data_IF_616452253833
#
_entry.id   IF_616452253833
#
_cell.length_a   1.000
_cell.length_b   1.000
_cell.length_c   1.000
_cell.angle_alpha   90.00
_cell.angle_beta   90.00
_cell.angle_gamma   90.00
#
_symmetry.space_group_name_H-M   'P 1'
#
loop_
_entity.id
_entity.type
_entity.pdbx_description
1 polymer ?
#
# COMPACT_ATOMS: atom_id res chain seq x y z
N UNK A 1 -13.45 -2.92 19.11
CA UNK A 1 -12.49 -3.00 17.62
C UNK A 1 -11.93 -1.84 17.80
N UNK A 2 -12.17 -0.88 19.12
CA UNK A 2 -10.85 0.03 19.52
C UNK A 2 -9.48 -0.24 19.59
N UNK A 3 -9.34 -1.91 19.57
CA UNK A 3 -8.16 -2.52 19.98
C UNK A 3 -7.05 -2.84 18.87
N UNK A 4 -7.18 -2.23 17.64
CA UNK A 4 -6.10 -2.01 16.97
C UNK A 4 -5.66 -0.72 16.91
N UNK A 5 -6.13 -0.04 17.34
CA UNK A 5 -5.26 1.99 16.98
C UNK A 5 -4.71 2.31 18.09
N UNK A 6 -5.27 2.45 19.71
CA UNK A 6 -5.07 2.89 20.89
C UNK A 6 -3.54 2.42 20.99
N UNK A 7 -3.38 0.30 21.33
CA UNK A 7 -2.70 -0.45 22.07
C UNK A 7 -1.14 -0.21 21.53
N UNK A 8 -1.49 0.30 20.01
CA UNK A 8 0.08 0.66 19.53
C UNK A 8 0.96 1.40 19.57
N UNK A 9 0.33 2.68 19.52
CA UNK A 9 0.37 3.62 19.61
C UNK A 9 1.84 3.99 20.95
N UNK A 10 3.02 4.84 20.02
CA UNK A 10 4.20 5.19 20.65
C UNK A 10 4.83 3.98 21.06
N UNK A 11 4.75 2.56 20.91
CA UNK A 11 5.48 1.35 21.13
C UNK A 11 6.37 1.17 19.72
N UNK A 12 7.92 1.12 20.36
CA UNK A 12 8.88 1.12 19.64
C UNK A 12 9.62 -0.52 19.34
N UNK A 13 9.84 -0.85 17.84
CA UNK A 13 10.00 -1.67 17.25
C UNK A 13 11.18 -2.59 18.45
N UNK A 14 12.02 -1.77 19.06
CA UNK A 14 12.95 -2.40 20.32
C UNK A 14 12.58 -2.72 21.40
N UNK A 15 11.16 -2.89 21.88
CA UNK A 15 10.58 -3.61 22.44
C UNK A 15 10.42 -4.56 22.83
N UNK A 16 10.00 -5.24 21.20
CA UNK A 16 9.28 -6.51 20.81
C UNK A 16 10.73 -7.51 20.56
N UNK A 17 12.03 -6.75 20.57
CA UNK A 17 13.49 -6.98 19.87
C UNK A 17 14.43 -7.65 20.33
N UNK A 18 14.86 -8.78 20.12
CA UNK A 18 16.09 -8.95 20.72
C UNK A 18 17.32 -8.74 20.72
N UNK A 19 17.28 -7.60 19.51
CA UNK A 19 18.64 -6.63 18.66
C UNK A 19 17.98 -5.24 18.96
N UNK A 20 18.58 -4.37 19.87
CA UNK A 20 18.14 -3.13 19.65
C UNK A 20 18.30 -2.12 18.38
N UNK A 21 18.67 -2.31 17.39
CA UNK A 21 18.21 -1.97 16.10
C UNK A 21 18.21 -2.97 14.48
N UNK A 22 17.02 -3.49 14.90
CA UNK A 22 16.15 -4.44 14.30
C UNK A 22 16.58 -4.01 12.51
N UNK A 23 16.29 -2.96 12.09
CA UNK A 23 16.50 -2.68 10.68
C UNK A 23 17.40 -2.28 10.11
N UNK A 24 18.64 -2.50 11.24
CA UNK A 24 20.27 -2.63 10.84
C UNK A 24 20.68 -4.18 10.83
N UNK A 25 20.34 -4.97 10.87
CA UNK A 25 20.41 -6.65 11.12
C UNK A 25 19.99 -7.09 9.29
N UNK A 26 21.55 -7.55 9.09
CA UNK A 26 21.64 -7.57 7.34
C UNK A 26 20.81 -8.65 6.47
N UNK A 27 20.43 -9.58 7.55
CA UNK A 27 19.23 -10.15 7.12
C UNK A 27 18.03 -9.72 7.14
N UNK A 28 17.62 -9.18 8.13
CA UNK A 28 16.16 -7.69 7.87
C UNK A 28 16.62 -6.72 6.63
N UNK A 29 17.72 -6.06 6.70
CA UNK A 29 17.73 -5.16 5.28
C UNK A 29 17.22 -6.18 3.86
N UNK A 30 17.90 -6.86 4.37
CA UNK A 30 17.93 -8.10 2.50
C UNK A 30 16.37 -8.18 2.30
N UNK A 31 15.56 -8.75 3.55
CA UNK A 31 14.33 -9.22 3.80
C UNK A 31 13.44 -8.07 2.93
N UNK A 32 13.75 -6.91 3.24
CA UNK A 32 12.84 -5.49 3.47
C UNK A 32 13.35 -5.28 2.00
N UNK A 33 14.61 -5.54 1.30
CA UNK A 33 14.86 -4.76 0.01
C UNK A 33 13.90 -5.86 -0.72
N UNK A 34 14.18 -6.64 -0.73
CA UNK A 34 13.65 -8.08 -1.36
C UNK A 34 12.59 -8.13 -1.65
N UNK A 35 11.19 -7.69 -0.71
CA UNK A 35 9.96 -7.54 -0.26
C UNK A 35 10.02 -6.04 -0.85
N UNK A 36 10.29 -5.29 -1.24
CA UNK A 36 10.19 -3.54 -1.41
C UNK A 36 9.87 -3.80 -3.04
N UNK A 37 8.19 -3.26 -2.92
CA UNK A 37 7.94 -2.63 -4.46
C UNK A 37 8.61 -1.77 -5.21
N UNK A 38 8.06 -1.39 -6.79
CA UNK A 38 8.49 -0.88 -7.44
C UNK A 38 10.13 -1.46 -8.14
N UNK A 39 10.54 -2.12 -7.88
CA UNK A 39 11.80 -2.76 -8.59
C UNK A 39 10.96 -3.29 -9.76
N UNK A 40 10.20 -4.14 -9.80
CA UNK A 40 9.70 -5.08 -10.91
C UNK A 40 8.50 -4.35 -11.17
N UNK A 41 8.29 -4.27 -12.73
CA UNK A 41 6.85 -3.95 -13.69
C UNK A 41 6.17 -5.04 -13.00
N UNK A 42 4.52 -4.63 -13.26
CA UNK A 42 3.54 -5.30 -12.99
C UNK A 42 3.37 -5.86 -14.09
N UNK A 43 3.06 -6.96 -14.91
CA UNK A 43 2.56 -7.32 -15.79
C UNK A 43 1.16 -7.19 -16.41
N UNK A 44 0.22 -7.03 -15.26
CA UNK A 44 -1.09 -6.68 -15.21
C UNK A 44 -1.24 -4.87 -14.61
N UNK A 45 -2.74 -4.07 -15.36
CA UNK A 45 -2.77 -3.15 -15.12
C UNK A 45 -3.07 -3.34 -13.37
N UNK A 46 -3.25 -2.22 -12.55
CA UNK A 46 -2.95 -2.37 -11.37
C UNK A 46 -4.47 -1.07 -10.44
N UNK A 47 -4.64 -1.61 -9.83
CA UNK A 47 -6.10 -1.09 -9.20
C UNK A 47 -5.21 0.06 -7.54
N UNK A 48 -5.26 0.87 -7.21
CA UNK A 48 -4.98 1.40 -5.88
C UNK A 48 -5.68 2.35 -5.42
N UNK A 49 -5.70 2.12 -3.69
CA UNK A 49 -6.47 2.82 -2.71
C UNK A 49 -5.86 3.19 -1.49
N UNK A 50 -5.71 4.63 -1.08
CA UNK A 50 -4.75 4.83 -0.01
C UNK A 50 -5.35 6.22 0.42
N UNK A 51 -5.87 5.58 1.91
CA UNK A 51 -5.59 7.09 2.49
C UNK A 51 -5.07 8.08 2.68
N UNK A 52 -5.54 9.47 2.52
CA UNK A 52 -4.28 10.73 2.85
C UNK A 52 -4.39 10.47 3.98
N UNK A 53 -4.44 10.50 5.33
CA UNK A 53 -4.46 10.08 6.39
C UNK A 53 -4.55 9.32 6.93
N UNK A 54 -4.09 7.98 6.32
CA UNK A 54 -3.73 6.95 6.99
C UNK A 54 -2.32 6.47 8.05
N UNK A 55 -3.09 6.58 9.20
CA UNK A 55 -2.16 6.56 10.18
C UNK A 55 -1.37 5.12 10.32
N UNK A 56 -1.16 4.26 9.74
CA UNK A 56 -0.86 2.85 9.69
C UNK A 56 0.61 2.36 8.41
N UNK A 57 -0.19 2.92 7.32
CA UNK A 57 0.34 2.97 6.05
C UNK A 57 0.15 4.33 5.48
N UNK A 58 1.52 4.46 5.70
CA UNK A 58 1.64 6.36 5.37
C UNK A 58 1.61 6.58 3.74
N UNK A 59 0.98 7.57 2.99
CA UNK A 59 0.58 7.89 1.87
C UNK A 59 1.63 8.03 1.28
N UNK A 60 2.82 8.29 1.36
CA UNK A 60 3.97 8.85 0.41
C UNK A 60 4.35 8.25 -0.50
N UNK A 61 4.99 6.66 0.55
CA UNK A 61 5.38 5.78 -0.41
C UNK A 61 4.24 4.92 -0.81
N UNK A 62 3.25 4.97 -0.86
CA UNK A 62 2.43 4.75 -1.99
C UNK A 62 2.44 5.55 -3.32
N UNK A 63 2.31 7.19 -2.74
CA UNK A 63 2.44 7.75 -3.97
C UNK A 63 3.35 8.06 -4.91
N UNK A 64 4.75 7.41 -4.14
CA UNK A 64 5.86 7.29 -5.09
C UNK A 64 5.85 5.91 -5.99
N UNK A 65 5.30 4.54 -5.35
CA UNK A 65 5.33 3.51 -5.94
C UNK A 65 4.21 3.90 -7.31
N UNK A 66 2.98 4.39 -7.56
CA UNK A 66 2.13 4.77 -8.48
C UNK A 66 2.66 5.63 -9.07
N UNK A 67 3.65 6.52 -8.97
CA UNK A 67 4.48 7.42 -9.96
C UNK A 67 5.33 6.23 -10.64
N UNK A 68 5.98 5.35 -9.89
CA UNK A 68 7.13 4.64 -10.53
C UNK A 68 6.55 3.44 -11.64
N UNK A 69 5.09 2.93 -11.45
CA UNK A 69 4.15 2.46 -12.17
C UNK A 69 3.82 2.72 -13.14
N UNK A 70 3.52 4.46 -13.10
CA UNK A 70 3.35 5.17 -14.38
C UNK A 70 4.48 5.20 -15.27
N UNK A 71 5.46 5.92 -14.64
CA UNK A 71 7.12 5.93 -15.93
C UNK A 71 7.13 4.61 -16.00
N UNK A 72 6.82 3.61 -15.83
CA UNK A 72 7.20 2.14 -16.72
C UNK A 72 5.85 1.25 -17.52
N UNK A 73 4.75 2.33 -17.52
CA UNK A 73 4.05 2.41 -18.79
C UNK A 73 2.58 1.09 -17.95
N UNK A 74 3.04 0.87 -16.81
CA UNK A 74 1.66 -0.03 -16.40
C UNK A 74 0.48 0.58 -16.24
N UNK A 75 -0.32 0.36 -16.75
CA UNK A 75 -1.86 0.90 -16.28
C UNK A 75 -2.62 1.11 -14.94
N UNK A 76 -2.33 2.11 -14.45
CA UNK A 76 -2.37 2.55 -12.64
C UNK A 76 -3.85 3.34 -12.32
N UNK A 77 -4.81 2.49 -12.12
CA UNK A 77 -5.76 3.47 -11.51
C UNK A 77 -5.32 3.79 -9.61
N UNK A 78 -5.33 4.94 -9.71
CA UNK A 78 -5.29 5.14 -8.24
C UNK A 78 -6.29 6.58 -7.69
N UNK A 79 -6.65 6.13 -6.64
CA UNK A 79 -7.46 6.24 -5.74
C UNK A 79 -7.35 6.86 -4.36
N UNK A 80 -6.97 8.42 -4.36
CA UNK A 80 -7.01 8.76 -2.94
C UNK A 80 -8.33 9.08 -2.07
N UNK A 81 -8.72 8.59 -0.70
CA UNK A 81 -9.32 8.98 -0.56
C UNK A 81 -9.21 9.96 1.12
N UNK A 82 -9.71 10.69 1.13
CA UNK A 82 -9.24 12.07 1.70
C UNK A 82 -9.87 12.19 3.15
N UNK A 83 -10.60 11.42 3.28
CA UNK A 83 -11.07 10.72 4.81
C UNK A 83 -11.52 9.48 5.50
N UNK A 84 -10.98 9.36 6.30
CA UNK A 84 -10.72 7.93 7.18
C UNK A 84 -9.45 7.56 7.40
N UNK A 85 -9.02 6.97 8.90
CA UNK A 85 -8.19 5.77 8.80
C UNK A 85 -7.86 4.85 8.25
N UNK A 86 -7.30 3.79 8.55
CA UNK A 86 -6.77 2.55 8.06
C UNK A 86 -7.42 2.14 7.71
N UNK A 87 -8.34 1.26 8.67
CA UNK A 87 -9.26 0.54 8.58
C UNK A 87 -10.65 1.16 7.71
N UNK A 88 -11.36 2.36 8.08
CA UNK A 88 -11.72 2.95 7.41
C UNK A 88 -12.04 3.37 5.76
N UNK A 89 -10.60 3.49 5.76
CA UNK A 89 -10.65 3.64 4.05
C UNK A 89 -10.52 1.60 3.54
N UNK A 90 -10.00 1.10 4.14
CA UNK A 90 -9.92 -0.35 3.93
C UNK A 90 -11.59 -0.43 3.19
N UNK A 91 -12.82 -0.31 4.08
CA UNK A 91 -14.18 -0.72 4.15
C UNK A 91 -14.36 0.54 2.86
N UNK A 92 -14.12 1.87 2.36
CA UNK A 92 -14.51 2.93 1.78
C UNK A 92 -13.91 1.81 0.15
N UNK A 93 -13.00 1.76 0.09
CA UNK A 93 -12.03 1.45 -1.29
C UNK A 93 -12.75 -0.07 -1.71
N UNK A 94 -13.12 -1.03 -0.80
CA UNK A 94 -13.28 -2.11 -0.91
C UNK A 94 -14.26 -2.70 -2.26
N UNK A 95 -15.53 -2.09 -2.39
CA UNK A 95 -16.58 -1.79 -3.08
C UNK A 95 -15.38 -1.65 -4.98
N UNK A 96 -14.93 -0.57 -4.91
CA UNK A 96 -14.12 -0.08 -5.95
C UNK A 96 -13.04 -1.12 -6.17
N UNK A 97 -12.18 -1.60 -5.14
CA UNK A 97 -11.14 -2.61 -5.79
C UNK A 97 -12.29 -4.04 -6.69
N UNK A 98 -12.77 -4.48 -5.87
CA UNK A 98 -14.45 -5.47 -6.42
C UNK A 98 -14.72 -5.04 -7.69
N UNK A 99 -15.36 -4.04 -7.95
CA UNK A 99 -15.64 -3.47 -9.33
C UNK A 99 -14.79 -3.84 -9.99
N UNK A 100 -13.44 -3.27 -10.12
CA UNK A 100 -11.72 -3.11 -11.36
C UNK A 100 -11.46 -4.58 -11.31
N UNK A 101 -12.00 -5.63 -10.52
CA UNK A 101 -11.43 -6.77 -10.76
C UNK A 101 -12.22 -7.78 -11.59
N UNK A 102 -13.58 -7.45 -11.34
CA UNK A 102 -14.72 -7.95 -12.06
C UNK A 102 -14.93 -7.22 -13.68
N UNK A 103 -14.50 -5.95 -13.53
CA UNK A 103 -14.14 -5.59 -15.25
C UNK A 103 -13.22 -6.22 -15.99
N UNK A 104 -12.32 -6.57 -15.22
CA UNK A 104 -10.41 -7.60 -15.49
C UNK A 104 -11.12 -8.44 -16.20
N UNK A 105 -11.74 -9.15 -15.44
CA UNK A 105 -12.52 -10.46 -15.58
C UNK A 105 -13.24 -10.77 -16.78
N UNK A 106 -14.25 -9.25 -17.01
CA UNK A 106 -14.95 -9.49 -17.90
C UNK A 106 -14.16 -8.56 -19.40
N UNK A 107 -13.20 -8.91 -18.86
CA UNK A 107 -12.07 -7.96 -20.53
C UNK A 107 -12.55 -7.26 -20.77
N UNK A 108 -12.87 -6.27 -19.88
CA UNK A 108 -12.94 -4.45 -19.97
C UNK A 108 -11.53 -3.88 -20.13
N UNK A 109 -11.37 -2.94 -21.27
CA UNK A 109 -10.06 -2.02 -20.80
C UNK A 109 -9.49 -1.75 -19.78
N UNK A 110 -8.50 -1.61 -18.94
CA UNK A 110 -8.11 -0.62 -17.72
C UNK A 110 -8.24 0.46 -17.81
N UNK A 111 -9.07 1.15 -16.92
CA UNK A 111 -9.01 2.91 -17.01
C UNK A 111 -7.24 2.87 -16.33
N UNK A 112 -6.97 4.21 -16.17
CA UNK A 112 -5.68 4.93 -15.99
C UNK A 112 -5.51 6.28 -15.38
N UNK A 113 -5.21 6.43 -14.34
CA UNK A 113 -4.69 7.78 -14.01
C UNK A 113 -3.44 8.17 -13.90
N UNK A 114 -2.57 7.11 -14.53
CA UNK A 114 -1.33 7.85 -15.53
C UNK A 114 -2.11 8.72 -16.26
#
# INVERSE_FOLDING_TARGET
MAQFTVGQAFRRMRDYTTVPQLLDVPAVKRVIAENTMGRFKPGSPVYVYQGVFDELAFSPPVDQLERTYCAQGVSVQYRRIPVGDHVTVAVQGAPGALAYLADRLAGKPAPSTC
#
